data_IF_008142842160
#
_entry.id   IF_008142842160
#
_cell.length_a   1.000
_cell.length_b   1.000
_cell.length_c   1.000
_cell.angle_alpha   90.00
_cell.angle_beta   90.00
_cell.angle_gamma   90.00
#
_symmetry.space_group_name_H-M   'P 1'
#
loop_
_entity.id
_entity.type
_entity.pdbx_description
1 polymer ?
#
# COMPACT_ATOMS: atom_id res chain seq x y z
N UNK A 1 52.86 -27.13 -16.09
CA UNK A 1 51.82 -26.70 -17.30
C UNK A 1 51.39 -25.80 -16.12
N UNK A 2 51.33 -24.14 -17.00
CA UNK A 2 51.04 -23.21 -16.67
C UNK A 2 50.00 -22.29 -16.53
N UNK A 3 48.77 -22.51 -15.87
CA UNK A 3 47.87 -22.49 -16.11
C UNK A 3 47.20 -20.86 -15.80
N UNK A 4 48.35 -20.35 -14.77
CA UNK A 4 48.05 -19.10 -14.12
C UNK A 4 48.96 -18.26 -14.66
N UNK A 5 49.43 -17.45 -15.66
CA UNK A 5 50.17 -16.89 -16.12
C UNK A 5 49.19 -15.62 -16.82
N UNK A 6 48.38 -15.06 -16.35
CA UNK A 6 47.36 -14.20 -17.51
C UNK A 6 48.50 -12.91 -17.72
N UNK A 7 49.30 -12.60 -17.36
CA UNK A 7 49.99 -11.43 -17.81
C UNK A 7 51.78 -11.64 -18.24
N UNK A 8 52.29 -13.10 -18.33
CA UNK A 8 53.49 -13.34 -18.99
C UNK A 8 54.59 -12.34 -17.69
N UNK A 9 54.36 -12.24 -16.39
CA UNK A 9 54.74 -12.20 -15.36
C UNK A 9 55.86 -13.49 -15.11
N UNK A 10 56.95 -13.29 -15.54
CA UNK A 10 58.24 -14.29 -14.83
C UNK A 10 58.45 -14.53 -13.63
N UNK A 11 58.44 -13.66 -12.80
CA UNK A 11 58.35 -13.75 -11.07
C UNK A 11 57.36 -14.07 -10.20
N UNK A 12 57.44 -15.34 -9.48
CA UNK A 12 56.36 -16.16 -8.72
C UNK A 12 55.88 -15.40 -8.05
N UNK A 13 56.22 -14.38 -6.67
CA UNK A 13 55.90 -13.37 -5.88
C UNK A 13 55.04 -12.54 -6.62
N UNK A 14 55.04 -11.87 -7.69
CA UNK A 14 54.48 -10.88 -8.82
C UNK A 14 53.10 -11.47 -8.84
N UNK A 15 53.44 -12.80 -9.80
CA UNK A 15 52.39 -13.62 -10.23
C UNK A 15 50.99 -13.74 -9.11
N UNK A 16 51.23 -14.48 -7.87
CA UNK A 16 50.60 -14.53 -6.94
C UNK A 16 50.39 -13.28 -6.48
N UNK A 17 50.63 -12.26 -6.39
CA UNK A 17 49.74 -11.13 -5.87
C UNK A 17 49.28 -10.41 -6.74
N UNK A 18 49.16 -10.51 -8.31
CA UNK A 18 48.03 -10.33 -9.40
C UNK A 18 47.38 -11.19 -9.45
N UNK A 19 47.53 -12.72 -9.25
CA UNK A 19 46.18 -13.47 -9.12
C UNK A 19 45.37 -13.15 -7.87
N UNK A 20 45.57 -12.89 -6.33
CA UNK A 20 45.11 -12.95 -5.69
C UNK A 20 44.18 -11.14 -5.69
N UNK A 21 44.78 -10.09 -6.24
CA UNK A 21 44.47 -9.12 -6.50
C UNK A 21 43.19 -8.67 -7.38
N UNK A 22 43.06 -9.63 -8.56
CA UNK A 22 42.24 -9.97 -9.96
C UNK A 22 41.06 -10.81 -8.69
N UNK A 23 41.49 -12.25 -8.34
CA UNK A 23 40.37 -12.72 -7.56
C UNK A 23 39.06 -11.63 -6.80
N UNK A 24 40.07 -10.84 -5.79
CA UNK A 24 39.77 -10.02 -4.79
C UNK A 24 38.53 -8.95 -5.83
N UNK A 25 39.18 -8.23 -6.85
CA UNK A 25 38.31 -7.65 -7.48
C UNK A 25 37.00 -8.24 -8.33
N UNK A 26 37.50 -9.50 -8.58
CA UNK A 26 36.15 -10.46 -9.20
C UNK A 26 35.19 -10.26 -7.63
N UNK A 27 35.79 -10.51 -6.78
CA UNK A 27 34.44 -10.68 -5.49
C UNK A 27 34.14 -9.47 -5.38
N UNK A 28 34.78 -8.83 -5.38
CA UNK A 28 33.77 -7.26 -4.81
C UNK A 28 33.33 -6.85 -6.11
N UNK A 29 33.61 -7.02 -7.17
CA UNK A 29 32.82 -7.21 -8.35
C UNK A 29 31.14 -7.38 -8.11
N UNK A 30 31.21 -9.30 -7.92
CA UNK A 30 30.04 -9.80 -7.78
C UNK A 30 29.59 -9.57 -6.49
N UNK A 31 30.00 -8.89 -5.54
CA UNK A 31 29.44 -8.25 -3.87
C UNK A 31 28.51 -7.15 -4.38
N UNK A 32 28.87 -6.11 -5.45
CA UNK A 32 28.40 -5.08 -5.92
C UNK A 32 27.19 -5.33 -6.75
N UNK A 33 27.21 -6.35 -7.54
CA UNK A 33 25.97 -7.18 -8.28
C UNK A 33 24.82 -7.58 -7.02
N UNK A 34 25.26 -8.41 -6.40
CA UNK A 34 24.29 -8.59 -5.63
C UNK A 34 23.92 -7.70 -4.71
N UNK A 35 24.39 -6.61 -4.30
CA UNK A 35 24.24 -5.65 -3.71
C UNK A 35 23.40 -4.91 -4.18
N UNK A 36 23.41 -4.52 -5.87
CA UNK A 36 21.87 -3.97 -6.29
C UNK A 36 21.12 -4.41 -6.61
N UNK A 37 20.85 -5.59 -6.51
CA UNK A 37 20.30 -6.68 -6.67
C UNK A 37 19.41 -6.60 -5.42
N UNK A 38 19.91 -6.54 -4.16
CA UNK A 38 19.38 -6.56 -2.88
C UNK A 38 18.44 -5.46 -2.91
N UNK A 39 19.04 -4.53 -2.75
CA UNK A 39 18.57 -2.94 -2.95
C UNK A 39 17.29 -2.15 -3.64
N UNK A 40 17.65 -2.77 -4.98
CA UNK A 40 16.54 -2.61 -6.34
C UNK A 40 15.43 -3.16 -5.74
N UNK A 41 14.84 -4.41 -5.37
CA UNK A 41 14.37 -5.85 -5.02
C UNK A 41 13.55 -5.39 -3.56
N UNK A 42 14.23 -4.43 -2.82
CA UNK A 42 14.12 -3.30 -1.85
C UNK A 42 12.65 -2.52 -2.23
N UNK A 43 13.29 -1.26 -3.36
CA UNK A 43 12.81 -0.47 -3.80
C UNK A 43 11.88 -0.35 -4.90
N UNK A 44 11.49 -1.24 -5.68
CA UNK A 44 11.11 -1.15 -6.80
C UNK A 44 10.33 -2.67 -6.99
N UNK A 45 9.09 -2.19 -7.15
CA UNK A 45 7.46 -3.25 -6.96
C UNK A 45 7.82 -4.28 -8.43
N UNK A 46 8.05 -3.43 -9.59
CA UNK A 46 7.82 -3.85 -10.99
C UNK A 46 9.42 -4.74 -11.18
N UNK A 47 9.24 -5.93 -10.70
CA UNK A 47 10.28 -6.89 -11.59
C UNK A 47 11.12 -6.75 -13.05
N UNK A 48 10.52 -6.29 -14.12
CA UNK A 48 11.08 -5.55 -14.74
C UNK A 48 12.08 -4.94 -14.72
N UNK A 49 11.68 -3.53 -14.28
CA UNK A 49 12.75 -2.51 -13.96
C UNK A 49 14.33 -2.93 -12.81
N UNK A 50 13.59 -4.01 -12.04
CA UNK A 50 14.80 -4.62 -11.06
C UNK A 50 15.73 -5.89 -12.14
N UNK A 51 15.18 -6.46 -13.18
CA UNK A 51 15.77 -7.14 -14.01
C UNK A 51 16.56 -6.06 -15.14
N UNK A 52 16.10 -4.88 -15.30
CA UNK A 52 17.14 -4.04 -16.46
C UNK A 52 17.91 -3.18 -15.29
N UNK A 53 17.62 -2.93 -14.33
CA UNK A 53 18.85 -2.57 -13.38
C UNK A 53 20.30 -3.29 -13.22
N UNK A 54 19.77 -4.74 -12.96
CA UNK A 54 20.90 -5.42 -12.59
C UNK A 54 21.41 -6.02 -13.80
N UNK A 55 20.45 -6.48 -15.13
CA UNK A 55 21.36 -6.06 -16.21
C UNK A 55 22.24 -5.09 -16.60
N UNK A 56 22.21 -3.69 -16.22
CA UNK A 56 22.74 -2.47 -16.42
C UNK A 56 24.10 -2.81 -15.32
N UNK A 57 24.04 -3.43 -14.15
CA UNK A 57 25.14 -3.46 -13.26
C UNK A 57 26.01 -4.76 -13.92
N UNK A 58 25.71 -5.64 -14.67
CA UNK A 58 26.39 -6.31 -15.65
C UNK A 58 27.63 -5.51 -15.98
N UNK A 59 27.54 -4.22 -16.35
CA UNK A 59 28.55 -3.28 -17.08
C UNK A 59 29.30 -3.50 -15.98
N UNK A 60 31.05 -3.53 -15.75
CA UNK A 60 32.02 -3.57 -14.73
C UNK A 60 32.06 -2.11 -14.20
N UNK A 61 31.38 -1.86 -12.53
CA UNK A 61 31.77 -0.68 -11.69
C UNK A 61 30.72 0.38 -12.43
N UNK A 62 30.27 0.36 -14.02
CA UNK A 62 29.85 1.87 -14.29
C UNK A 62 28.18 1.60 -14.00
N UNK A 63 27.66 0.28 -13.98
CA UNK A 63 26.65 -0.29 -14.24
C UNK A 63 25.93 0.20 -12.88
N UNK A 64 26.78 0.41 -11.55
CA UNK A 64 26.79 0.17 -10.36
C UNK A 64 26.92 1.61 -9.87
N UNK A 65 27.64 2.48 -10.48
CA UNK A 65 27.48 3.63 -10.24
C UNK A 65 26.23 4.59 -11.24
N UNK A 66 26.01 4.08 -11.87
CA UNK A 66 24.79 4.69 -12.75
C UNK A 66 23.70 4.44 -11.89
N UNK A 67 23.44 3.06 -11.04
CA UNK A 67 22.53 2.71 -10.46
C UNK A 67 22.26 3.35 -9.32
N UNK A 68 23.12 4.20 -8.36
CA UNK A 68 23.42 4.99 -7.40
C UNK A 68 22.98 6.38 -8.28
N UNK A 69 23.43 6.74 -8.69
CA UNK A 69 22.64 8.17 -9.17
C UNK A 69 21.30 8.27 -9.64
N UNK A 70 20.85 6.62 -10.11
CA UNK A 70 19.22 6.59 -10.31
C UNK A 70 18.40 5.62 -9.32
N UNK A 71 18.91 5.78 -8.18
CA UNK A 71 18.76 4.78 -6.97
C UNK A 71 17.23 5.61 -6.85
N UNK A 72 16.04 4.93 -6.97
CA UNK A 72 15.14 5.58 -6.27
C UNK A 72 14.53 5.78 -4.80
N UNK A 73 14.66 7.45 -4.47
CA UNK A 73 14.48 7.40 -3.27
C UNK A 73 13.38 6.73 -2.04
N UNK A 74 12.15 6.37 -2.35
CA UNK A 74 11.23 5.72 -1.30
C UNK A 74 11.63 4.57 -1.42
N UNK A 75 11.12 3.83 -0.57
CA UNK A 75 10.95 1.72 -0.23
C UNK A 75 9.90 1.96 -0.10
N UNK A 76 9.14 0.79 -0.86
CA UNK A 76 7.53 0.06 -0.66
C UNK A 76 7.06 -0.13 0.30
N UNK A 77 7.46 0.03 1.24
CA UNK A 77 7.26 -0.17 2.40
C UNK A 77 6.67 1.66 3.16
N UNK A 78 7.39 1.74 2.62
CA UNK A 78 7.23 3.46 3.71
C UNK A 78 6.06 3.61 2.17
N UNK A 79 5.76 3.52 1.10
CA UNK A 79 4.61 4.29 0.49
C UNK A 79 3.56 3.16 0.92
N UNK A 80 3.51 1.69 1.21
CA UNK A 80 2.11 1.16 1.54
C UNK A 80 1.64 1.87 2.99
N UNK A 81 2.76 1.64 3.66
CA UNK A 81 2.62 2.61 5.30
C UNK A 81 1.76 3.92 4.91
N UNK A 82 2.27 4.46 4.34
CA UNK A 82 1.17 6.02 4.22
C UNK A 82 -0.30 5.34 3.64
N UNK A 83 -0.45 5.06 2.31
CA UNK A 83 -1.87 4.33 2.08
C UNK A 83 -2.57 3.78 2.90
N UNK A 84 -1.84 3.10 4.44
CA UNK A 84 -2.35 2.59 5.25
C UNK A 84 -3.13 3.22 6.62
N UNK A 85 -2.06 4.88 6.70
CA UNK A 85 -2.66 5.56 7.10
C UNK A 85 -4.00 6.50 6.73
N UNK A 86 -3.69 7.16 5.80
CA UNK A 86 -4.66 7.58 4.85
C UNK A 86 -5.93 7.02 4.64
N UNK A 87 -5.74 5.68 4.35
CA UNK A 87 -7.50 4.71 4.20
C UNK A 87 -7.96 4.68 5.85
N UNK A 88 -6.84 4.71 6.94
CA UNK A 88 -7.63 4.69 8.17
C UNK A 88 -8.16 5.73 8.44
N UNK A 89 -7.27 7.44 7.69
CA UNK A 89 -7.59 8.50 7.86
C UNK A 89 -9.36 8.33 7.65
N UNK A 90 -9.28 8.24 6.54
CA UNK A 90 -10.45 8.36 5.53
C UNK A 90 -11.71 7.55 6.26
N UNK A 91 -11.38 6.32 6.61
CA UNK A 91 -12.59 5.33 7.39
C UNK A 91 -13.19 6.25 8.57
N UNK A 92 -11.87 7.23 9.33
CA UNK A 92 -12.84 8.42 10.55
C UNK A 92 -13.26 8.97 9.95
N UNK A 93 -13.06 9.63 8.88
CA UNK A 93 -14.21 10.57 8.47
C UNK A 93 -15.57 10.05 7.65
N UNK A 94 -15.31 9.43 7.56
CA UNK A 94 -16.61 8.74 6.83
C UNK A 94 -17.53 8.32 7.80
N UNK A 95 -17.03 7.80 9.19
CA UNK A 95 -17.81 7.09 10.26
C UNK A 95 -18.55 8.80 11.14
N UNK A 96 -17.45 10.26 10.98
CA UNK A 96 -18.37 11.18 11.10
C UNK A 96 -19.15 11.54 10.24
N UNK A 97 -19.08 11.47 9.23
CA UNK A 97 -20.19 12.23 7.98
C UNK A 97 -21.76 11.11 8.31
N UNK A 98 -21.54 10.23 8.78
CA UNK A 98 -22.70 9.73 8.75
C UNK A 98 -23.36 9.90 9.91
N UNK A 99 -22.70 10.92 11.13
CA UNK A 99 -22.99 11.27 11.95
C UNK A 99 -23.88 12.45 11.59
N UNK A 100 -23.33 13.40 11.01
CA UNK A 100 -24.12 14.78 10.42
C UNK A 100 -25.44 14.63 9.85
N UNK A 101 -25.98 15.61 9.69
CA UNK A 101 -27.68 15.62 8.70
C UNK A 101 -27.21 16.65 7.53
N UNK A 102 -27.23 15.63 6.01
CA UNK A 102 -26.87 15.95 5.21
C UNK A 102 -27.84 17.22 4.52
N UNK A 103 -28.40 17.63 5.38
CA UNK A 103 -29.24 19.20 5.11
C UNK A 103 -28.86 20.14 5.44
N UNK A 104 -28.42 20.24 6.60
CA UNK A 104 -27.97 21.29 7.69
C UNK A 104 -26.44 20.97 8.63
N UNK A 105 -25.74 20.00 8.22
CA UNK A 105 -24.49 19.78 8.97
C UNK A 105 -24.99 19.42 10.56
N UNK A 106 -26.05 19.20 11.07
CA UNK A 106 -26.03 19.16 12.58
C UNK A 106 -25.89 17.47 12.73
N UNK A 107 -24.70 17.89 13.92
CA UNK A 107 -24.38 16.50 14.53
C UNK A 107 -25.97 15.55 15.20
N UNK A 108 -26.10 14.44 14.49
CA UNK A 108 -26.84 13.58 14.54
C UNK A 108 -26.64 12.40 15.08
N UNK A 109 -27.23 11.58 15.91
CA UNK A 109 -27.15 10.58 16.54
C UNK A 109 -27.59 9.38 15.61
N UNK A 110 -27.08 7.84 15.66
CA UNK A 110 -28.08 7.01 15.13
C UNK A 110 -29.32 6.41 15.18
N UNK A 111 -29.84 7.05 16.27
CA UNK A 111 -30.60 6.75 17.15
C UNK A 111 -32.11 7.76 16.74
N UNK A 112 -31.71 9.03 16.09
CA UNK A 112 -32.45 10.16 15.80
C UNK A 112 -33.57 9.73 14.69
N UNK A 113 -34.50 9.99 14.59
CA UNK A 113 -36.22 9.70 13.60
C UNK A 113 -36.05 11.07 12.73
N UNK A 114 -35.63 11.91 13.29
CA UNK A 114 -35.41 13.46 12.99
C UNK A 114 -34.54 14.18 13.53
N UNK A 115 -33.97 15.68 12.93
CA UNK A 115 -32.87 16.44 13.20
C UNK A 115 -33.65 17.53 13.53
N UNK A 116 -32.88 17.83 14.77
CA UNK A 116 -33.35 18.32 15.63
C UNK A 116 -32.99 19.90 15.29
N UNK A 117 -32.54 20.27 14.75
CA UNK A 117 -32.08 21.60 13.92
C UNK A 117 -33.54 22.13 12.68
N UNK A 118 -33.18 21.02 11.94
CA UNK A 118 -33.70 21.25 10.51
C UNK A 118 -35.36 20.36 10.37
N UNK A 119 -35.50 20.12 11.73
CA UNK A 119 -37.18 19.16 11.81
C UNK A 119 -36.90 17.92 10.58
N UNK A 120 -36.23 18.23 9.48
CA UNK A 120 -36.19 16.99 8.40
C UNK A 120 -36.20 15.72 8.82
N UNK A 121 -37.21 14.71 8.25
CA UNK A 121 -36.98 13.20 9.07
C UNK A 121 -35.55 12.37 7.78
N UNK A 122 -34.55 11.96 8.97
CA UNK A 122 -33.88 11.33 8.70
C UNK A 122 -34.25 9.90 8.30
N UNK A 123 -34.06 8.92 9.06
CA UNK A 123 -34.64 7.85 9.17
C UNK A 123 -36.99 7.26 9.01
N UNK A 124 -36.46 6.34 8.86
CA UNK A 124 -37.88 5.61 8.64
C UNK A 124 -38.21 4.72 9.88
N UNK A 125 -39.12 4.90 10.57
CA UNK A 125 -39.32 3.97 11.86
C UNK A 125 -40.11 2.87 11.41
N UNK A 126 -39.18 1.46 12.29
CA UNK A 126 -39.97 0.17 11.76
C UNK A 126 -41.52 0.24 12.02
N UNK A 127 -42.16 0.25 11.36
CA UNK A 127 -43.88 -0.51 11.46
C UNK A 127 -44.28 -0.98 12.91
N UNK A 128 -43.59 -1.83 13.06
CA UNK A 128 -43.57 -3.19 14.59
C UNK A 128 -43.32 -2.27 15.49
N UNK A 129 -41.77 -2.07 15.49
CA UNK A 129 -41.04 -1.45 16.66
C UNK A 129 -41.23 -0.01 17.32
N UNK A 130 -41.48 0.99 16.04
CA UNK A 130 -40.96 2.50 15.87
C UNK A 130 -39.36 2.75 15.96
N UNK A 131 -38.55 1.85 15.79
CA UNK A 131 -37.41 1.69 16.10
C UNK A 131 -36.61 2.59 14.43
N UNK A 132 -35.80 3.15 14.73
CA UNK A 132 -35.02 3.80 13.08
C UNK A 132 -34.66 2.77 12.47
N UNK A 133 -34.71 2.71 11.50
CA UNK A 133 -34.63 1.48 10.30
C UNK A 133 -33.69 2.47 9.50
N UNK A 134 -32.86 2.04 8.67
CA UNK A 134 -32.04 2.23 7.81
C UNK A 134 -32.40 1.90 6.25
N UNK A 135 -32.83 2.30 5.66
CA UNK A 135 -33.36 1.79 4.36
C UNK A 135 -33.23 0.76 3.03
N UNK A 136 -31.23 0.56 3.42
CA UNK A 136 -30.58 -0.21 3.23
C UNK A 136 -31.18 -1.84 3.50
N UNK A 137 -31.57 -1.66 5.16
CA UNK A 137 -32.16 -3.00 5.69
C UNK A 137 -33.34 -3.92 4.72
N UNK A 138 -33.09 -4.95 4.50
CA UNK A 138 -34.31 -5.79 3.86
C UNK A 138 -34.85 -6.70 5.75
N UNK A 139 -34.61 -6.49 6.54
CA UNK A 139 -35.08 -6.89 7.96
C UNK A 139 -34.63 -6.16 8.91
N UNK A 140 -35.51 -6.04 10.11
CA UNK A 140 -35.15 -4.97 11.65
C UNK A 140 -34.07 -6.14 12.38
N UNK A 141 -33.33 -5.21 12.22
CA UNK A 141 -32.17 -5.98 13.36
C UNK A 141 -32.57 -5.88 15.23
N UNK A 142 -33.81 -4.94 15.31
CA UNK A 142 -34.62 -5.14 16.81
C UNK A 142 -35.59 -6.14 16.51
N UNK A 143 -36.51 -6.38 15.90
CA UNK A 143 -37.89 -6.76 16.30
C UNK A 143 -37.80 -7.85 14.92
N UNK A 144 -37.07 -8.48 14.06
CA UNK A 144 -36.57 -9.34 12.97
C UNK A 144 -37.93 -9.62 12.35
N UNK A 145 -38.63 -8.64 11.68
CA UNK A 145 -39.61 -8.02 10.78
C UNK A 145 -39.27 -7.84 9.45
N UNK A 146 -39.60 -8.43 8.33
CA UNK A 146 -39.14 -8.08 7.26
C UNK A 146 -39.90 -6.15 6.94
N UNK A 147 -38.49 -5.75 6.12
CA UNK A 147 -38.98 -4.29 5.95
C UNK A 147 -39.65 -4.71 4.11
N UNK A 148 -41.25 -4.45 4.29
CA UNK A 148 -41.56 -5.03 2.99
C UNK A 148 -42.65 -5.46 2.80
N UNK A 149 -43.05 -6.58 4.04
CA UNK A 149 -43.95 -7.07 4.20
C UNK A 149 -45.32 -6.41 4.78
N UNK A 150 -46.18 -5.96 3.57
CA UNK A 150 -47.74 -5.70 4.45
C UNK A 150 -48.02 -3.97 5.37
N UNK A 151 -48.48 -3.13 4.24
CA UNK A 151 -49.82 -1.83 4.86
C UNK A 151 -49.20 -0.90 5.48
N UNK A 152 -48.74 0.20 4.83
CA UNK A 152 -50.18 0.78 4.61
C UNK A 152 -51.05 1.73 5.72
N UNK A 153 -50.62 2.85 6.08
CA UNK A 153 -51.20 3.76 6.97
C UNK A 153 -52.19 4.96 6.21
N UNK A 154 -53.66 4.73 6.25
CA UNK A 154 -54.07 6.03 5.67
C UNK A 154 -53.96 6.63 6.11
N UNK A 155 -53.99 7.87 5.02
CA UNK A 155 -53.72 9.41 5.45
C UNK A 155 -55.22 9.70 5.99
N UNK A 156 -55.37 10.22 7.08
CA UNK A 156 -56.69 10.42 8.34
C UNK A 156 -56.56 12.16 7.70
N UNK A 157 -58.07 12.95 7.11
CA UNK A 157 -57.85 13.85 6.47
C UNK A 157 -58.17 14.69 7.11
#
# INVERSE_FOLDING_TARGET
MSLLAIFGITNSWLNLAVSLLLLFLVALYFALVYWTWADARRRIGDRLLVTCATLASLFPFVGTLVYMIVRPPEYLDDVRERELEMAAAEARLAHLEELHCPYCDFEIERTFLRCPSCLRRLKEPCGTCGKPLDPRWKICPYCESEVGGLQAQPRRP
#
